data_IF_367977252581
#
_entry.id   IF_367977252581
#
_cell.length_a   1.000
_cell.length_b   1.000
_cell.length_c   1.000
_cell.angle_alpha   90.00
_cell.angle_beta   90.00
_cell.angle_gamma   90.00
#
_symmetry.space_group_name_H-M   'P 1'
#
loop_
_entity.id
_entity.type
_entity.pdbx_description
1 polymer ?
#
# COMPACT_ATOMS: atom_id res chain seq x y z
N UNK A 1 8.31 -9.34 -6.38
CA UNK A 1 8.66 -8.73 -7.06
C UNK A 1 9.36 -9.39 -8.13
N UNK A 2 10.22 -10.90 -7.55
CA UNK A 2 11.61 -11.60 -8.24
C UNK A 2 10.57 -12.33 -9.11
N UNK A 3 9.63 -12.97 -8.41
CA UNK A 3 8.32 -13.67 -9.64
C UNK A 3 8.01 -13.07 -10.77
N UNK A 4 7.32 -11.48 -10.85
CA UNK A 4 6.93 -10.84 -11.81
C UNK A 4 8.16 -9.90 -12.29
N UNK A 5 8.85 -10.07 -11.66
CA UNK A 5 10.32 -9.89 -13.01
C UNK A 5 10.71 -10.80 -13.76
N UNK A 6 10.51 -12.08 -13.18
CA UNK A 6 10.74 -13.11 -13.90
C UNK A 6 9.55 -13.26 -14.83
N UNK A 7 9.04 -13.43 -14.52
CA UNK A 7 7.81 -13.44 -15.95
C UNK A 7 7.60 -12.35 -16.83
N UNK A 8 7.69 -11.31 -16.56
CA UNK A 8 7.89 -9.99 -17.34
C UNK A 8 9.33 -10.30 -18.43
N UNK A 9 10.32 -10.53 -17.83
CA UNK A 9 11.35 -11.21 -19.06
C UNK A 9 11.09 -12.29 -19.81
N UNK A 10 10.06 -13.28 -20.07
CA UNK A 10 9.89 -14.17 -20.64
C UNK A 10 8.67 -13.82 -21.82
N UNK A 11 8.65 -13.01 -23.15
CA UNK A 11 7.85 -12.80 -23.67
C UNK A 11 6.95 -13.72 -24.27
N UNK A 12 7.47 -15.12 -24.37
CA UNK A 12 7.13 -16.55 -24.36
C UNK A 12 5.57 -16.88 -23.67
N UNK A 13 5.68 -16.09 -22.71
CA UNK A 13 4.10 -15.98 -21.84
C UNK A 13 3.11 -15.78 -22.38
N UNK A 14 3.04 -14.45 -22.94
CA UNK A 14 2.32 -13.63 -23.01
C UNK A 14 1.67 -14.13 -24.81
N UNK A 15 2.21 -15.00 -25.59
CA UNK A 15 2.45 -15.48 -26.47
C UNK A 15 1.26 -17.21 -26.27
N UNK A 16 0.86 -17.83 -25.09
CA UNK A 16 0.91 -19.06 -24.21
C UNK A 16 -0.53 -18.62 -25.21
N UNK A 17 -1.43 -19.97 -24.95
CA UNK A 17 -2.67 -20.13 -25.27
C UNK A 17 -3.07 -20.16 -23.67
N UNK A 18 -4.47 -19.51 -23.78
CA UNK A 18 -5.09 -19.21 -22.42
C UNK A 18 -5.07 -20.40 -21.26
N UNK A 19 -5.74 -21.19 -21.94
CA UNK A 19 -5.47 -23.42 -21.46
C UNK A 19 -3.95 -23.42 -21.04
N UNK A 20 -3.42 -23.06 -21.52
CA UNK A 20 -1.81 -23.26 -20.93
C UNK A 20 -1.43 -22.07 -19.97
N UNK A 21 -1.60 -20.94 -19.89
CA UNK A 21 -1.33 -20.16 -19.17
C UNK A 21 -2.14 -19.97 -17.93
N UNK A 22 -3.46 -20.66 -17.60
CA UNK A 22 -3.42 -20.26 -16.66
C UNK A 22 -3.45 -21.57 -15.55
N UNK A 23 -2.94 -22.31 -15.91
CA UNK A 23 -2.23 -23.76 -15.07
C UNK A 23 -0.72 -23.34 -14.22
N UNK A 24 0.08 -22.59 -15.66
CA UNK A 24 1.30 -22.26 -14.82
C UNK A 24 0.90 -20.66 -13.82
N UNK A 25 -0.21 -19.97 -13.94
CA UNK A 25 -0.66 -19.18 -12.85
C UNK A 25 -0.83 -19.30 -12.04
N UNK A 26 -1.52 -20.52 -11.72
CA UNK A 26 -2.01 -20.95 -11.13
C UNK A 26 -0.76 -22.10 -10.03
N UNK A 27 0.28 -22.45 -10.80
CA UNK A 27 1.06 -23.15 -10.00
C UNK A 27 2.09 -21.71 -9.59
N UNK A 28 2.20 -20.62 -10.20
CA UNK A 28 2.96 -19.55 -9.58
C UNK A 28 2.73 -19.10 -7.94
N UNK A 29 1.08 -18.77 -8.12
CA UNK A 29 0.68 -18.00 -6.70
C UNK A 29 0.78 -19.66 -5.71
N UNK A 30 0.82 -20.55 -6.03
CA UNK A 30 0.67 -21.71 -5.18
C UNK A 30 2.16 -21.52 -4.46
N UNK A 31 3.44 -21.44 -5.33
CA UNK A 31 4.58 -21.32 -5.16
C UNK A 31 5.35 -19.99 -4.52
N UNK A 32 4.12 -19.14 -4.97
CA UNK A 32 4.91 -18.10 -3.84
C UNK A 32 4.08 -17.85 -2.57
N UNK A 33 3.26 -18.58 -2.69
CA UNK A 33 2.21 -18.58 -1.18
C UNK A 33 3.30 -19.84 -0.18
N UNK A 34 3.79 -20.87 -0.65
CA UNK A 34 4.38 -22.10 0.16
C UNK A 34 5.72 -21.31 0.70
N UNK A 35 6.77 -20.62 -0.67
CA UNK A 35 8.15 -19.79 -0.30
C UNK A 35 7.55 -18.86 0.72
N UNK A 36 6.84 -17.92 0.85
CA UNK A 36 6.85 -16.85 1.30
C UNK A 36 6.46 -17.52 3.08
N UNK A 37 5.79 -18.61 3.30
CA UNK A 37 4.86 -19.08 4.39
C UNK A 37 6.81 -19.89 4.65
N UNK A 38 7.04 -20.26 4.09
CA UNK A 38 8.58 -20.59 4.71
C UNK A 38 9.72 -19.86 5.53
N UNK A 39 9.49 -18.74 4.78
CA UNK A 39 10.39 -17.43 4.72
C UNK A 39 9.94 -16.92 6.33
N UNK A 40 8.58 -16.59 6.63
CA UNK A 40 8.54 -16.19 7.77
C UNK A 40 8.52 -17.06 8.58
N UNK A 41 8.62 -18.44 8.78
CA UNK A 41 8.56 -19.45 9.40
C UNK A 41 9.95 -19.38 9.83
N UNK A 42 10.68 -19.74 8.75
CA UNK A 42 12.55 -19.22 9.34
C UNK A 42 12.90 -18.00 10.20
N UNK A 43 12.13 -16.95 9.99
CA UNK A 43 12.52 -15.85 10.13
C UNK A 43 12.13 -15.35 11.81
N UNK A 44 10.77 -16.43 11.96
CA UNK A 44 10.59 -16.32 13.31
C UNK A 44 11.17 -17.42 14.57
N UNK A 45 11.61 -18.46 13.52
CA UNK A 45 12.75 -19.31 14.30
C UNK A 45 13.86 -18.82 14.60
N UNK A 46 14.29 -17.79 13.77
CA UNK A 46 15.62 -17.56 13.94
C UNK A 46 15.56 -16.29 14.88
N UNK A 47 14.52 -15.23 15.16
CA UNK A 47 14.42 -13.71 15.63
C UNK A 47 13.63 -14.26 16.94
N UNK A 48 12.90 -15.37 16.74
CA UNK A 48 12.15 -15.74 18.17
C UNK A 48 10.83 -15.23 18.31
N UNK A 49 9.63 -15.61 18.53
CA UNK A 49 8.59 -14.87 18.73
C UNK A 49 7.94 -13.52 19.14
N UNK A 50 8.93 -13.53 20.31
CA UNK A 50 8.42 -12.54 21.01
C UNK A 50 9.43 -11.17 20.60
N UNK A 51 10.05 -11.10 19.85
CA UNK A 51 10.49 -9.97 18.79
C UNK A 51 9.51 -9.18 17.99
N UNK A 52 9.19 -8.14 18.49
CA UNK A 52 8.19 -7.10 17.83
C UNK A 52 8.30 -7.50 16.43
N UNK A 53 8.97 -7.76 15.63
CA UNK A 53 8.95 -7.83 14.02
C UNK A 53 8.47 -9.31 13.30
N UNK A 54 9.37 -10.29 14.69
CA UNK A 54 8.53 -11.78 14.65
C UNK A 54 6.94 -11.21 14.48
N UNK A 55 6.67 -11.15 15.73
CA UNK A 55 5.30 -11.11 16.41
C UNK A 55 4.37 -10.58 15.52
N UNK A 56 4.78 -9.24 14.29
CA UNK A 56 4.23 -8.60 13.32
C UNK A 56 4.30 -9.51 11.66
N UNK A 57 5.07 -10.39 11.91
CA UNK A 57 5.14 -10.88 10.67
C UNK A 57 4.15 -12.36 11.01
N UNK A 58 4.33 -12.91 12.25
CA UNK A 58 3.14 -13.68 12.35
C UNK A 58 1.96 -13.85 12.27
N UNK A 59 1.85 -12.25 12.77
CA UNK A 59 0.26 -11.97 12.33
C UNK A 59 -0.29 -11.42 11.12
N UNK A 60 0.77 -11.02 10.18
CA UNK A 60 0.86 -10.61 9.04
C UNK A 60 0.15 -11.64 8.26
N UNK A 61 0.93 -12.67 8.31
CA UNK A 61 0.74 -14.26 8.09
C UNK A 61 -0.62 -14.72 8.06
N UNK A 62 -1.00 -14.74 9.02
CA UNK A 62 -2.37 -15.14 9.53
C UNK A 62 -3.67 -14.10 8.88
N UNK A 63 -3.16 -12.92 9.34
CA UNK A 63 -4.43 -12.04 8.66
C UNK A 63 -4.44 -11.14 7.56
N UNK A 64 -2.96 -10.66 7.27
CA UNK A 64 -2.67 -10.02 5.72
C UNK A 64 -2.60 -8.36 6.35
N UNK A 65 -2.93 -8.37 7.71
CA UNK A 65 -2.39 -7.18 8.01
C UNK A 65 -1.71 -7.35 10.01
N UNK A 66 -0.79 -6.26 9.82
CA UNK A 66 -0.03 -6.10 11.10
C UNK A 66 0.35 -4.68 11.78
N UNK A 67 0.90 -4.38 12.92
CA UNK A 67 0.80 -3.10 13.30
C UNK A 67 2.49 -3.54 14.49
N UNK A 68 3.07 -2.70 13.76
CA UNK A 68 4.13 -2.60 14.99
C UNK A 68 4.01 -1.60 15.89
N UNK A 69 3.75 -1.12 16.86
CA UNK A 69 3.63 -0.08 17.77
C UNK A 69 5.08 0.69 18.05
N UNK A 70 4.79 1.82 17.62
CA UNK A 70 6.29 2.88 18.41
C UNK A 70 7.25 1.96 17.69
N UNK A 71 7.46 1.92 16.28
CA UNK A 71 8.47 1.77 15.46
C UNK A 71 9.41 2.56 14.82
N UNK A 72 8.67 4.31 14.59
CA UNK A 72 9.50 5.17 15.31
C UNK A 72 9.07 6.08 16.54
N UNK A 73 10.07 6.94 17.11
CA UNK A 73 10.30 7.46 18.62
C UNK A 73 9.08 8.79 17.73
N UNK A 74 8.26 9.08 18.79
CA UNK A 74 7.47 10.72 18.67
C UNK A 74 8.63 11.27 18.01
N UNK A 75 9.90 11.67 18.40
CA UNK A 75 10.69 12.72 17.96
C UNK A 75 11.18 12.47 16.64
N UNK A 76 11.52 10.97 16.45
CA UNK A 76 11.62 10.65 15.18
C UNK A 76 10.41 11.04 13.83
N UNK A 77 9.52 10.86 14.40
CA UNK A 77 7.91 11.57 13.46
C UNK A 77 7.96 12.71 13.18
N UNK A 78 7.99 13.11 14.02
CA UNK A 78 7.92 14.95 14.24
C UNK A 78 8.93 15.22 13.21
N UNK A 79 10.00 14.67 13.16
CA UNK A 79 10.78 15.34 12.00
C UNK A 79 10.42 15.12 11.31
N UNK A 80 10.34 13.89 10.60
CA UNK A 80 9.74 13.32 9.14
C UNK A 80 8.20 14.03 8.84
N UNK A 81 7.34 14.12 9.77
CA UNK A 81 6.32 15.19 9.30
C UNK A 81 6.50 16.25 8.93
N UNK A 82 7.55 17.00 9.76
CA UNK A 82 8.02 18.39 9.29
C UNK A 82 8.80 18.54 8.16
N UNK A 83 9.58 17.64 7.64
CA UNK A 83 10.34 17.54 6.55
C UNK A 83 9.12 17.35 5.57
N UNK A 84 8.68 16.43 5.51
CA UNK A 84 7.17 16.02 4.26
C UNK A 84 6.58 17.32 4.48
N UNK A 85 5.95 18.13 5.23
CA UNK A 85 5.20 19.45 5.01
C UNK A 85 6.02 20.45 4.60
N UNK A 86 7.50 20.58 4.96
CA UNK A 86 8.53 21.51 4.20
C UNK A 86 8.34 21.13 2.90
N UNK A 87 8.57 19.89 2.52
CA UNK A 87 8.42 19.80 0.82
C UNK A 87 7.12 20.00 -0.08
N UNK A 88 6.14 19.75 1.00
CA UNK A 88 4.47 20.86 0.13
C UNK A 88 4.62 21.69 0.43
N UNK A 89 5.38 22.41 0.96
CA UNK A 89 5.23 24.16 1.15
C UNK A 89 5.99 24.61 -0.11
N UNK A 90 7.12 24.03 -0.25
CA UNK A 90 7.97 24.34 -1.49
C UNK A 90 7.60 24.03 -2.69
N UNK A 91 6.45 23.20 -3.21
CA UNK A 91 5.94 23.16 -4.48
C UNK A 91 5.66 24.35 -4.72
N UNK A 92 5.62 24.86 -6.11
CA UNK A 92 4.59 26.09 -7.22
C UNK A 92 3.30 25.73 -7.09
N UNK A 93 2.65 25.85 -5.83
CA UNK A 93 1.46 25.73 -6.03
C UNK A 93 0.68 26.76 -7.09
N UNK A 94 1.09 27.65 -7.27
CA UNK A 94 0.40 28.65 -8.26
C UNK A 94 0.05 27.95 -9.52
N UNK A 95 0.88 26.94 -10.21
CA UNK A 95 0.63 26.50 -10.93
C UNK A 95 -0.54 25.06 -10.44
N UNK A 96 -0.83 25.14 -9.60
CA UNK A 96 -1.50 23.28 -9.15
C UNK A 96 -3.05 24.25 -8.81
N UNK A 97 -3.12 25.31 -8.58
CA UNK A 97 -4.91 25.64 -8.67
C UNK A 97 -5.66 25.31 -9.74
N UNK A 98 -6.00 24.04 -9.97
CA UNK A 98 -6.93 23.26 -10.67
C UNK A 98 -7.73 22.70 -9.78
N UNK A 99 -10.04 22.69 -10.36
CA UNK A 99 -10.56 21.84 -10.04
C UNK A 99 -10.30 20.82 -10.32
N UNK A 100 -9.29 20.30 -11.14
CA UNK A 100 -9.45 18.85 -11.66
C UNK A 100 -8.62 17.90 -10.76
N UNK A 101 -9.03 16.78 -11.00
CA UNK A 101 -8.25 15.45 -10.82
C UNK A 101 -6.93 15.61 -11.06
N UNK A 102 -5.78 15.35 -10.83
CA UNK A 102 -4.42 15.45 -10.64
C UNK A 102 -3.79 13.94 -10.62
N UNK A 103 -3.57 13.53 -11.57
CA UNK A 103 -2.90 12.08 -11.85
C UNK A 103 -1.49 12.10 -12.15
N UNK A 104 -0.53 11.86 -11.12
CA UNK A 104 0.92 12.01 -12.06
C UNK A 104 1.21 13.37 -12.57
N UNK A 105 0.84 14.51 -11.85
CA UNK A 105 1.30 15.33 -12.33
C UNK A 105 2.90 15.65 -11.59
N UNK A 106 3.94 15.61 -12.89
CA UNK A 106 5.43 15.70 -12.87
C UNK A 106 5.46 17.01 -12.69
N UNK A 107 6.26 17.30 -11.32
CA UNK A 107 7.24 18.76 -10.78
C UNK A 107 8.35 18.73 -10.89
N UNK A 108 9.17 18.81 -11.53
CA UNK A 108 10.31 19.02 -11.33
C UNK A 108 10.69 20.15 -9.92
N UNK A 109 11.16 19.57 -9.56
CA UNK A 109 11.82 20.12 -7.76
C UNK A 109 13.20 19.65 -7.27
N UNK A 110 14.00 20.72 -7.43
CA UNK A 110 15.66 20.84 -6.93
C UNK A 110 16.47 19.79 -8.31
N UNK A 111 15.86 19.70 -9.32
CA UNK A 111 16.42 18.88 -10.38
C UNK A 111 15.53 17.47 -10.39
N UNK A 112 14.78 16.74 -9.48
CA UNK A 112 14.59 15.79 -9.68
C UNK A 112 12.56 15.65 -9.91
N UNK A 113 12.72 14.68 -10.15
CA UNK A 113 10.98 14.36 -10.69
C UNK A 113 10.27 14.11 -9.45
N UNK A 114 9.21 14.44 -8.73
CA UNK A 114 8.50 14.70 -8.10
C UNK A 114 6.95 14.04 -8.56
N UNK A 115 6.33 13.26 -8.43
CA UNK A 115 5.00 13.26 -8.79
C UNK A 115 4.06 13.47 -7.95
N UNK A 116 2.95 14.49 -7.84
CA UNK A 116 1.95 14.84 -7.49
C UNK A 116 0.77 14.39 -8.04
N UNK A 117 -0.54 14.02 -6.98
CA UNK A 117 -1.48 13.08 -7.66
C UNK A 117 -2.32 14.13 -5.94
N UNK A 118 -3.75 14.39 -6.72
CA UNK A 118 -4.67 15.08 -6.02
C UNK A 118 -5.73 14.25 -5.90
N UNK A 119 -6.56 13.97 -5.36
CA UNK A 119 -7.81 13.20 -5.40
C UNK A 119 -8.70 13.84 -4.40
N UNK A 120 -9.56 14.30 -4.73
CA UNK A 120 -10.60 15.44 -3.49
C UNK A 120 -10.01 15.80 -2.49
N UNK A 121 -10.43 15.41 -0.84
CA UNK A 121 -9.21 16.34 -0.35
C UNK A 121 -7.99 15.13 0.18
N UNK A 122 -7.67 14.33 -0.63
CA UNK A 122 -5.94 13.72 -0.37
C UNK A 122 -5.18 14.38 -1.72
N UNK A 123 -4.29 14.60 -0.75
CA UNK A 123 -2.82 15.09 -1.78
C UNK A 123 -1.53 13.84 -1.26
N UNK A 124 -1.29 13.44 -2.39
CA UNK A 124 -0.07 12.52 -2.44
C UNK A 124 1.12 12.97 -3.42
N UNK A 125 2.59 12.93 -2.53
CA UNK A 125 3.66 13.67 -3.08
C UNK A 125 4.80 12.20 -3.10
N UNK A 126 4.78 11.54 -4.31
CA UNK A 126 5.30 10.68 -4.66
C UNK A 126 6.94 11.00 -5.31
N UNK A 127 7.86 10.09 -4.80
CA UNK A 127 9.36 9.68 -5.10
C UNK A 127 9.92 11.01 -4.39
N UNK A 128 9.42 11.35 -2.66
CA UNK A 128 10.20 11.74 -1.71
C UNK A 128 11.78 11.07 -1.72
N UNK A 129 12.16 9.90 -1.73
CA UNK A 129 13.66 9.00 -1.88
C UNK A 129 14.46 9.79 -2.86
N UNK A 130 13.73 10.82 -3.94
CA UNK A 130 14.71 10.97 -4.77
C UNK A 130 15.17 12.59 -4.39
N UNK A 131 14.31 13.29 -3.59
CA UNK A 131 14.44 14.66 -2.99
C UNK A 131 16.01 14.53 -2.43
N UNK A 132 16.03 14.48 -1.14
CA UNK A 132 16.77 14.66 -0.33
C UNK A 132 18.00 13.26 0.46
N UNK A 133 18.91 13.94 1.40
CA UNK A 133 19.33 12.71 2.14
C UNK A 133 18.30 12.16 3.24
N UNK A 134 18.10 12.89 3.59
CA UNK A 134 17.30 12.30 4.70
C UNK A 134 15.78 11.44 4.46
N UNK A 135 15.00 11.84 3.35
CA UNK A 135 14.40 10.77 3.19
C UNK A 135 14.70 9.13 2.28
N UNK A 136 16.05 9.76 1.66
CA UNK A 136 16.74 8.75 1.11
C UNK A 136 17.71 7.74 2.20
N UNK A 137 18.28 8.73 3.42
CA UNK A 137 17.89 7.80 4.71
C UNK A 137 16.64 6.82 5.30
N UNK A 138 15.61 7.39 5.40
CA UNK A 138 14.27 6.78 5.99
C UNK A 138 13.99 5.81 4.77
N UNK A 139 14.30 5.51 3.62
CA UNK A 139 13.73 5.09 2.74
C UNK A 139 14.86 3.53 2.72
N UNK A 140 16.20 4.22 3.24
CA UNK A 140 17.35 2.92 3.49
C UNK A 140 17.30 2.08 5.32
N UNK A 141 16.27 2.29 5.68
CA UNK A 141 15.78 1.70 7.41
C UNK A 141 16.30 0.60 7.43
N UNK A 142 17.34 0.30 7.94
CA UNK A 142 17.61 -1.63 8.32
C UNK A 142 16.14 -2.14 8.74
N UNK A 143 15.79 -1.74 9.60
CA UNK A 143 14.35 -2.39 9.94
C UNK A 143 13.45 -2.66 8.84
N UNK A 144 13.03 -1.89 7.91
CA UNK A 144 12.06 -1.78 6.96
C UNK A 144 12.95 -2.56 5.55
N UNK A 145 13.94 -2.58 5.93
CA UNK A 145 14.52 -3.12 5.20
C UNK A 145 15.16 -4.44 4.87
N UNK A 146 15.04 -5.02 6.20
CA UNK A 146 14.96 -6.41 6.88
C UNK A 146 13.83 -6.77 6.79
N UNK A 147 12.31 -6.23 6.89
CA UNK A 147 11.12 -7.11 6.83
C UNK A 147 10.88 -7.25 5.30
N UNK A 148 11.37 -6.24 4.70
CA UNK A 148 10.96 -6.45 3.11
C UNK A 148 12.05 -7.29 2.50
N UNK A 149 13.25 -7.57 2.80
CA UNK A 149 13.71 -9.07 2.57
C UNK A 149 13.19 -10.25 2.87
N UNK A 150 12.90 -10.10 3.76
CA UNK A 150 12.13 -11.06 4.29
C UNK A 150 10.76 -11.84 3.58
N UNK A 151 10.06 -10.34 3.35
CA UNK A 151 8.58 -10.56 3.07
C UNK A 151 8.81 -11.24 1.17
N UNK A 152 9.72 -10.54 0.41
CA UNK A 152 10.03 -10.14 -0.85
C UNK A 152 11.35 -11.19 -1.34
N UNK A 153 12.27 -11.23 -0.63
CA UNK A 153 13.60 -11.72 -1.12
C UNK A 153 13.98 -10.66 -2.13
N UNK A 154 14.14 -9.30 -1.60
CA UNK A 154 14.69 -8.41 -2.89
C UNK A 154 14.94 -7.12 -1.54
N UNK A 155 15.94 -6.54 -2.26
CA UNK A 155 16.57 -5.70 -1.60
C UNK A 155 16.59 -4.00 -2.27
N UNK A 156 15.42 -4.19 -2.98
CA UNK A 156 15.06 -2.91 -3.67
C UNK A 156 14.93 -1.42 -2.31
N UNK A 157 15.00 -0.82 -3.15
CA UNK A 157 14.92 0.77 -1.87
C UNK A 157 13.26 0.92 -2.43
N UNK A 158 12.85 1.30 -1.17
CA UNK A 158 11.02 1.41 -1.38
C UNK A 158 10.84 2.86 -2.12
N UNK A 159 9.91 2.94 -2.96
CA UNK A 159 9.30 3.80 -3.23
C UNK A 159 8.10 5.01 -2.34
N UNK A 160 8.78 6.16 -1.48
CA UNK A 160 8.21 6.42 -0.55
C UNK A 160 7.16 7.76 -0.96
N UNK A 161 5.91 7.51 -0.81
CA UNK A 161 4.33 8.42 -0.53
C UNK A 161 4.30 8.98 0.70
N UNK A 162 4.08 10.52 0.44
CA UNK A 162 3.68 11.66 1.55
C UNK A 162 2.50 11.49 1.35
N UNK A 163 1.19 11.30 2.12
CA UNK A 163 -0.39 11.18 2.16
C UNK A 163 -0.52 11.95 3.10
N UNK A 164 -1.06 13.41 3.05
CA UNK A 164 -2.33 13.90 3.55
C UNK A 164 -3.75 13.90 2.93
N UNK A 165 -4.71 13.95 3.82
CA UNK A 165 -6.13 13.56 3.84
C UNK A 165 -6.69 14.69 5.36
N UNK A 166 -7.41 15.78 4.56
CA UNK A 166 -8.33 16.54 5.50
C UNK A 166 -9.56 16.67 4.77
N UNK A 167 -10.41 16.90 6.66
CA UNK A 167 -11.78 17.42 5.93
C UNK A 167 -12.27 18.52 5.81
N UNK A 168 -11.21 19.77 5.32
CA UNK A 168 -11.19 20.79 4.96
C UNK A 168 -11.05 22.01 6.00
N UNK A 169 -10.51 21.46 7.29
CA UNK A 169 -10.36 22.55 8.14
C UNK A 169 -8.66 22.67 8.17
N UNK A 170 -7.69 21.98 7.71
CA UNK A 170 -6.43 22.20 7.30
C UNK A 170 -6.04 23.05 6.42
N UNK A 171 -5.62 25.05 6.75
CA UNK A 171 -5.22 25.92 5.69
C UNK A 171 -4.16 25.53 5.52
N UNK A 172 -3.63 25.20 3.96
CA UNK A 172 -2.59 24.96 3.58
C UNK A 172 -2.91 25.34 2.25
N UNK A 173 -1.54 26.59 1.27
CA UNK A 173 -1.91 27.07 0.19
C UNK A 173 -2.50 25.91 -0.92
N UNK A 174 -1.49 25.05 -0.76
CA UNK A 174 -2.17 23.50 -1.65
C UNK A 174 -3.65 23.25 -1.65
N UNK A 175 -4.43 23.36 -0.54
CA UNK A 175 -5.94 22.79 -0.33
C UNK A 175 -6.73 24.33 -0.17
N UNK A 176 -6.12 25.58 -0.57
CA UNK A 176 -6.86 26.85 -0.48
C UNK A 176 -8.27 26.62 -1.79
N UNK A 177 -8.74 25.68 -2.51
CA UNK A 177 -9.71 25.91 -2.68
C UNK A 177 -10.58 24.59 -2.89
N UNK A 178 -11.29 24.57 -1.53
CA UNK A 178 -12.87 23.73 -1.62
C UNK A 178 -12.94 22.68 -2.66
N UNK A 179 -12.92 21.59 -2.80
CA UNK A 179 -13.11 20.85 -4.02
C UNK A 179 -14.57 20.27 -3.61
N UNK A 180 -15.48 20.56 -4.55
CA UNK A 180 -16.75 20.09 -4.72
C UNK A 180 -17.52 19.04 -4.96
N UNK A 181 -16.60 18.36 -5.64
CA UNK A 181 -16.74 16.82 -5.77
C UNK A 181 -16.21 15.81 -4.77
N UNK A 182 -17.02 15.22 -4.61
CA UNK A 182 -16.52 13.57 -3.63
C UNK A 182 -16.28 12.58 -5.34
N UNK A 183 -15.17 12.95 -5.99
CA UNK A 183 -14.83 11.76 -6.27
C UNK A 183 -14.73 10.58 -6.04
N UNK A 184 -15.31 9.52 -6.56
CA UNK A 184 -15.67 8.22 -6.67
C UNK A 184 -14.02 7.54 -6.30
N UNK A 185 -13.66 7.55 -4.85
CA UNK A 185 -12.36 7.55 -4.67
C UNK A 185 -11.95 5.84 -5.08
N UNK A 186 -11.49 5.26 -6.62
CA UNK A 186 -10.97 3.85 -6.42
C UNK A 186 -10.24 3.08 -5.34
N UNK A 187 -9.78 4.20 -4.67
CA UNK A 187 -9.12 3.04 -3.11
C UNK A 187 -9.90 3.50 -2.23
N UNK A 188 -11.47 4.12 -2.41
CA UNK A 188 -12.82 3.78 -1.47
C UNK A 188 -13.44 2.80 -1.63
N UNK A 189 -13.00 1.96 -2.63
CA UNK A 189 -14.28 0.76 -3.13
C UNK A 189 -13.22 -1.05 -1.99
N UNK A 190 -13.27 -1.77 -2.03
CA UNK A 190 -13.16 -2.89 -1.37
C UNK A 190 -12.23 -3.68 -2.82
N UNK A 191 -11.03 -4.11 -2.80
CA UNK A 191 -10.46 -4.62 -3.30
C UNK A 191 -9.09 -5.03 -3.16
N UNK A 192 -8.07 -5.69 -4.24
CA UNK A 192 -6.93 -6.26 -4.33
C UNK A 192 -5.74 -5.51 -4.74
N UNK A 193 -5.00 -5.29 -4.39
CA UNK A 193 -3.58 -4.63 -5.09
C UNK A 193 -2.50 -5.48 -6.13
N UNK A 194 -2.71 -6.80 -5.20
CA UNK A 194 -1.79 -7.87 -5.88
C UNK A 194 -2.16 -9.11 -5.89
N UNK A 195 -1.61 -9.59 -7.14
CA UNK A 195 -1.56 -11.43 -7.26
C UNK A 195 -0.87 -12.22 -6.15
N UNK A 196 0.19 -11.96 -6.47
CA UNK A 196 1.24 -12.41 -5.16
C UNK A 196 1.73 -11.51 -4.24
N UNK A 197 2.17 -12.34 -2.82
CA UNK A 197 2.92 -11.26 -1.71
C UNK A 197 3.14 -10.34 -1.72
N UNK A 198 2.66 -9.13 -1.87
CA UNK A 198 3.68 -7.95 -1.55
C UNK A 198 3.00 -7.26 -0.25
N UNK A 199 4.24 -6.61 0.01
CA UNK A 199 4.03 -5.92 1.02
C UNK A 199 4.29 -4.33 1.03
N UNK A 200 2.86 -3.68 1.71
CA UNK A 200 3.08 -2.09 1.75
C UNK A 200 3.35 -1.42 3.54
N UNK A 201 4.08 -0.86 3.71
CA UNK A 201 4.25 -0.08 4.97
C UNK A 201 3.75 1.09 5.11
N UNK A 202 3.31 1.21 6.38
CA UNK A 202 2.15 2.55 6.29
C UNK A 202 2.35 2.93 7.69
N UNK A 203 3.88 4.26 7.61
CA UNK A 203 3.82 4.54 8.61
C UNK A 203 2.68 5.98 9.22
N UNK A 204 2.44 5.76 10.46
CA UNK A 204 1.67 6.82 10.91
C UNK A 204 2.28 8.07 11.49
N UNK A 205 2.15 9.32 10.80
CA UNK A 205 2.66 10.57 11.08
C UNK A 205 1.49 11.27 12.14
N UNK A 206 0.43 10.93 12.23
CA UNK A 206 -0.35 10.82 13.38
C UNK A 206 -1.27 9.97 13.81
N UNK A 207 -2.02 10.12 14.95
CA UNK A 207 -2.64 9.11 15.55
C UNK A 207 -4.01 9.14 14.37
N UNK A 208 -4.29 8.07 13.68
CA UNK A 208 -5.39 7.74 12.96
C UNK A 208 -6.28 6.44 13.45
N UNK A 209 -7.91 7.64 13.77
CA UNK A 209 -8.27 7.04 14.30
C UNK A 209 -10.24 6.57 13.65
N UNK A 210 -10.97 6.36 13.89
CA UNK A 210 -11.73 5.71 13.25
C UNK A 210 -12.52 7.43 12.28
N UNK A 211 -12.27 8.50 13.09
CA UNK A 211 -13.10 9.44 12.33
C UNK A 211 -11.99 9.83 11.00
N UNK A 212 -10.64 9.59 11.30
CA UNK A 212 -9.76 9.82 10.18
C UNK A 212 -9.61 9.35 9.14
N UNK A 213 -10.43 8.44 8.69
CA UNK A 213 -10.21 7.28 7.59
C UNK A 213 -9.51 6.59 7.20
N UNK A 214 -9.28 5.80 8.49
CA UNK A 214 -7.98 4.84 8.51
C UNK A 214 -8.06 3.56 7.25
N UNK A 215 -7.35 3.05 7.12
CA UNK A 215 -7.35 1.97 6.13
C UNK A 215 -8.55 0.87 6.26
N UNK A 216 -9.51 0.39 5.60
CA UNK A 216 -10.32 -0.77 6.17
C UNK A 216 -9.29 -2.61 5.29
N UNK A 217 -9.46 -3.04 6.51
CA UNK A 217 -8.70 -4.55 5.88
C UNK A 217 -10.15 -5.43 6.47
N UNK A 218 -10.14 -6.70 5.48
CA UNK A 218 -10.70 -7.95 5.68
C UNK A 218 -9.65 -9.40 6.29
N UNK A 219 -9.72 -9.07 7.37
CA UNK A 219 -8.33 -10.11 7.94
C UNK A 219 -8.83 -11.30 7.08
N UNK A 220 -7.60 -12.12 7.12
CA UNK A 220 -7.42 -13.44 6.40
C UNK A 220 -8.68 -13.54 4.95
N UNK A 221 -9.00 -12.01 4.34
CA UNK A 221 -9.28 -12.37 2.85
C UNK A 221 -8.20 -13.25 1.85
N UNK A 222 -7.04 -12.97 2.21
CA UNK A 222 -6.13 -13.57 0.81
C UNK A 222 -6.31 -14.91 0.96
N UNK A 223 -6.50 -15.54 2.16
CA UNK A 223 -6.84 -17.07 2.61
C UNK A 223 -8.10 -17.87 1.62
N UNK A 224 -8.71 -16.93 1.80
CA UNK A 224 -10.22 -16.93 0.87
C UNK A 224 -10.52 -17.67 -0.60
N UNK A 225 -10.82 -18.71 -0.80
CA UNK A 225 -10.64 -19.08 -2.31
C UNK A 225 -11.63 -17.93 -3.43
N UNK A 226 -12.69 -17.60 -2.51
CA UNK A 226 -13.08 -16.29 -3.81
C UNK A 226 -12.38 -15.60 -3.81
N UNK A 227 -11.65 -14.96 -2.98
CA UNK A 227 -10.53 -13.87 -3.72
C UNK A 227 -9.44 -14.43 -4.01
N UNK A 228 -8.77 -15.80 -3.51
CA UNK A 228 -7.59 -16.09 -4.63
C UNK A 228 -8.26 -16.21 -6.18
N UNK A 229 -9.43 -16.58 -6.45
CA UNK A 229 -9.94 -16.31 -8.05
C UNK A 229 -9.57 -14.48 -8.16
N UNK A 230 -9.80 -14.20 -7.86
CA UNK A 230 -9.39 -12.26 -8.24
C UNK A 230 -7.95 -12.00 -8.27
N UNK A 231 -7.14 -13.19 -7.50
CA UNK A 231 -5.72 -12.99 -7.46
C UNK A 231 -5.48 -13.51 -8.73
N UNK A 232 -5.87 -14.70 -9.30
CA UNK A 232 -5.02 -15.08 -10.52
C UNK A 232 -5.80 -14.46 -11.60
N UNK A 233 -7.08 -13.79 -11.32
CA UNK A 233 -7.66 -12.88 -12.35
C UNK A 233 -6.73 -11.57 -13.14
N UNK A 234 -6.49 -10.70 -11.56
CA UNK A 234 -4.71 -10.20 -11.81
C UNK A 234 -4.09 -10.22 -12.19
N UNK A 235 -3.63 -11.50 -12.26
CA UNK A 235 -1.95 -12.58 -12.77
C UNK A 235 -2.61 -12.13 -14.13
N UNK A 236 -4.01 -12.89 -14.76
CA UNK A 236 -4.19 -13.32 -16.21
C UNK A 236 -4.49 -12.03 -16.82
N UNK A 237 -4.94 -10.58 -16.51
CA UNK A 237 -5.05 -9.57 -16.89
C UNK A 237 -3.59 -8.95 -17.20
N UNK A 238 -2.90 -8.89 -16.17
CA UNK A 238 -1.42 -8.43 -16.06
C UNK A 238 -0.44 -8.75 -17.59
N UNK A 239 -0.87 -9.99 -17.93
CA UNK A 239 -0.10 -10.83 -19.07
C UNK A 239 -1.02 -10.21 -20.04
N UNK A 240 -2.15 -10.24 -20.81
CA UNK A 240 -3.21 -9.66 -21.85
C UNK A 240 -3.98 -10.43 -21.54
N UNK A 241 -4.56 -11.75 -20.98
CA UNK A 241 -5.28 -12.69 -20.62
C UNK A 241 -6.58 -12.51 -20.37
N UNK A 242 -7.73 -12.73 -20.85
CA UNK A 242 -9.43 -12.34 -20.72
C UNK A 242 -9.31 -12.52 -18.66
N UNK A 243 -9.56 -11.89 -18.20
CA UNK A 243 -10.28 -12.25 -16.70
C UNK A 243 -11.53 -13.15 -16.58
N UNK A 244 -11.61 -14.34 -15.53
CA UNK A 244 -12.55 -14.91 -15.33
C UNK A 244 -13.71 -14.01 -14.50
N UNK A 245 -14.91 -13.58 -15.20
CA UNK A 245 -16.51 -12.88 -14.50
C UNK A 245 -16.26 -11.22 -14.21
N UNK A 246 -15.11 -10.68 -15.20
CA UNK A 246 -14.91 -9.28 -15.37
C UNK A 246 -13.93 -9.13 -13.59
N UNK A 247 -13.48 -7.57 -14.00
CA UNK A 247 -12.68 -6.51 -12.89
C UNK A 247 -11.74 -7.58 -11.76
N UNK A 248 -10.48 -8.04 -12.04
CA UNK A 248 -10.06 -8.32 -11.66
C UNK A 248 -9.52 -7.77 -9.66
N UNK A 249 -9.41 -6.21 -9.72
CA UNK A 249 -9.14 -5.29 -8.69
C UNK A 249 -10.11 -5.29 -7.92
N UNK A 250 -11.59 -5.25 -8.29
CA UNK A 250 -12.61 -4.99 -7.08
C UNK A 250 -13.25 -6.41 -6.90
N UNK A 251 -13.71 -5.97 -5.47
CA UNK A 251 -14.76 -7.26 -5.27
C UNK A 251 -16.12 -6.68 -5.12
N UNK A 252 -16.63 -7.51 -6.28
CA UNK A 252 -18.00 -7.37 -6.54
C UNK A 252 -18.90 -7.25 -5.28
N UNK A 253 -20.17 -7.34 -5.04
CA UNK A 253 -21.01 -7.22 -4.17
C UNK A 253 -21.55 -8.67 -3.20
N UNK A 254 -21.49 -9.67 -4.17
CA UNK A 254 -21.63 -11.22 -3.51
C UNK A 254 -20.46 -11.45 -3.30
N UNK A 255 -19.44 -11.42 -3.69
CA UNK A 255 -17.82 -11.73 -2.54
C UNK A 255 -18.34 -10.23 -1.30
N UNK A 256 -18.27 -9.49 -1.61
CA UNK A 256 -18.32 -8.38 -0.01
C UNK A 256 -18.87 -9.52 0.93
N UNK A 257 -20.60 -9.67 0.51
CA UNK A 257 -21.70 -10.20 1.03
C UNK A 257 -20.71 -11.30 1.85
N UNK A 258 -20.11 -12.28 1.11
CA UNK A 258 -19.62 -13.12 1.32
C UNK A 258 -18.29 -12.97 2.28
N UNK A 259 -17.75 -11.80 2.23
CA UNK A 259 -16.73 -11.29 3.14
C UNK A 259 -16.91 -10.93 4.71
N UNK A 260 -18.12 -10.08 4.47
CA UNK A 260 -18.50 -9.76 5.81
C UNK A 260 -18.63 -10.79 6.52
N UNK A 261 -19.50 -12.15 6.20
CA UNK A 261 -20.00 -13.42 6.80
C UNK A 261 -18.31 -14.36 7.47
N UNK A 262 -17.45 -14.29 6.62
CA UNK A 262 -16.39 -15.08 6.67
C UNK A 262 -15.11 -14.32 7.15
N UNK A 263 -15.13 -13.12 7.00
CA UNK A 263 -13.85 -11.91 7.20
C UNK A 263 -14.00 -11.32 8.48
N UNK A 264 -12.87 -10.95 9.41
CA UNK A 264 -13.46 -10.20 10.51
C UNK A 264 -12.81 -8.67 9.91
N UNK A 265 -13.63 -7.79 9.43
CA UNK A 265 -13.58 -6.79 8.84
C UNK A 265 -12.75 -5.50 10.26
N UNK A 266 -11.80 -4.92 9.96
CA UNK A 266 -10.95 -3.91 11.11
C UNK A 266 -10.67 -3.01 10.64
N UNK A 267 -11.10 -1.80 11.05
CA UNK A 267 -10.84 -0.46 10.88
C UNK A 267 -9.25 -0.19 11.71
N UNK A 268 -8.00 -0.18 10.33
CA UNK A 268 -6.49 -0.12 10.96
C UNK A 268 -6.08 1.18 11.77
N UNK A 269 -7.08 1.21 12.93
CA UNK A 269 -6.27 2.33 13.95
C UNK A 269 -5.36 2.67 13.75
N UNK A 270 -4.19 3.49 14.04
CA UNK A 270 -2.55 3.37 14.38
C UNK A 270 -2.20 4.56 15.16
N UNK A 271 -1.43 4.48 15.96
CA UNK A 271 -1.31 5.33 16.93
C UNK A 271 0.47 6.22 15.97
N UNK A 272 0.58 7.59 16.19
CA UNK A 272 1.78 8.20 15.64
C UNK A 272 2.75 7.18 16.11
N UNK A 273 3.87 6.98 15.00
CA UNK A 273 5.10 6.30 15.53
C UNK A 273 4.67 4.91 15.02
N UNK A 274 3.68 4.35 14.89
CA UNK A 274 3.15 2.89 14.52
C UNK A 274 3.15 2.49 13.16
N UNK A 275 4.14 1.36 12.64
CA UNK A 275 4.00 0.73 11.13
C UNK A 275 3.07 -0.29 11.07
N UNK A 276 2.30 0.31 10.36
CA UNK A 276 1.53 -1.06 10.17
C UNK A 276 2.03 -1.35 8.98
N UNK A 277 1.88 -3.11 8.67
CA UNK A 277 2.08 -3.96 7.51
C UNK A 277 0.97 -4.25 6.83
N UNK A 278 0.56 -4.33 5.68
CA UNK A 278 -0.46 -4.59 4.77
C UNK A 278 0.18 -5.80 3.69
N UNK A 279 0.02 -6.85 3.64
CA UNK A 279 -0.01 -7.72 2.38
C UNK A 279 -1.29 -7.03 1.35
N UNK A 280 -0.27 -6.86 0.40
CA UNK A 280 -1.48 -6.66 -0.86
C UNK A 280 -2.55 -7.28 -1.59
N UNK A 281 -2.02 -8.54 -1.53
CA UNK A 281 -3.34 -9.53 -1.39
C UNK A 281 -4.79 -9.65 -0.71
N UNK A 282 -4.49 -8.86 0.30
CA UNK A 282 -5.58 -8.81 1.11
C UNK A 282 -6.66 -7.47 0.58
N UNK A 283 -7.90 -8.01 0.93
CA UNK A 283 -8.71 -6.81 0.99
C UNK A 283 -8.59 -5.52 1.57
N UNK A 284 -8.84 -4.56 0.74
CA UNK A 284 -8.85 -3.69 1.68
C UNK A 284 -9.39 -2.40 0.99
N UNK A 285 -9.60 -1.11 1.64
CA UNK A 285 -9.87 0.20 0.82
C UNK A 285 -9.94 1.08 2.03
N UNK A 286 -10.03 2.69 1.24
CA UNK A 286 -9.75 3.57 2.03
C UNK A 286 -11.09 3.85 2.98
N UNK A 287 -11.08 4.16 4.35
CA UNK A 287 -12.35 4.57 4.75
C UNK A 287 -12.59 6.33 4.44
N UNK A 288 -13.26 6.92 4.13
CA UNK A 288 -13.94 8.21 4.34
C UNK A 288 -13.16 9.15 5.56
N UNK A 289 -12.93 10.30 5.49
CA UNK A 289 -11.80 10.67 6.53
C UNK A 289 -13.47 11.78 6.97
N UNK A 290 -13.40 11.83 8.01
CA UNK A 290 -15.27 12.25 8.70
C UNK A 290 -14.70 13.87 9.05
N UNK A 291 -13.34 13.47 9.93
CA UNK A 291 -13.03 14.99 10.24
C UNK A 291 -11.23 14.81 10.83
N UNK A 292 -10.91 15.90 10.69
CA UNK A 292 -9.60 16.74 11.04
C UNK A 292 -8.74 16.32 9.67
N UNK A 293 -6.92 15.14 10.04
CA UNK A 293 -6.38 15.49 9.24
C UNK A 293 -5.57 14.09 9.44
N UNK A 294 -5.12 13.46 8.62
CA UNK A 294 -4.38 12.33 8.38
C UNK A 294 -3.11 12.16 7.57
N UNK A 295 -1.81 12.64 8.48
CA UNK A 295 -0.75 12.57 7.51
C UNK A 295 0.06 10.70 7.55
N UNK A 296 0.58 10.68 6.44
CA UNK A 296 1.18 8.81 6.55
C UNK A 296 2.18 9.21 5.42
N UNK A 297 3.25 8.44 5.67
CA UNK A 297 4.58 8.17 5.14
C UNK A 297 4.11 6.40 4.90
N UNK A 298 3.87 6.58 3.08
CA UNK A 298 4.01 5.12 2.73
C UNK A 298 5.20 4.47 2.12
N UNK A 299 5.54 3.56 2.16
CA UNK A 299 6.77 2.36 1.71
C UNK A 299 6.23 1.24 0.86
N UNK A 300 6.31 1.49 -0.69
CA UNK A 300 5.75 1.01 -1.63
C UNK A 300 7.46 0.17 -1.83
N UNK A 301 7.61 -0.81 -2.06
CA UNK A 301 8.60 -2.00 -2.61
C UNK A 301 8.69 -2.64 -3.34
#
# INVERSE_FOLDING_TARGET
MLIERILNKLPIIKKLPRRVAKPIFVMIIFFDELFWKLRIFIFVLVFGKENKIGKALSDLKKTGVAVIPKFYSDNEVLKIKKECIKQLDELPFEKLDTNEYIENLLVKFNGNDLRLERLGKSIKLKGLHYINSFFRKIGRDFKTSLINLIYHLDFSKPFLIYNITHDGSFVHPAFSKSFKSEIDMIAGKPHVDRSIHQLRFLLALDDVKEENGPTVCYKKSMHLNEIKKNHLNLLLEKFNFEADGGGSHFVNEEKLKFLEKKANKIHATVNRGDLMLLDLKTVHYASPLKSGERHILWYYY
#
